data_IF_335049630530
#
_entry.id   IF_335049630530
#
_cell.length_a   1.000
_cell.length_b   1.000
_cell.length_c   1.000
_cell.angle_alpha   90.00
_cell.angle_beta   90.00
_cell.angle_gamma   90.00
#
_symmetry.space_group_name_H-M   'P 1'
#
loop_
_entity.id
_entity.type
_entity.pdbx_description
1 polymer ?
#
# COMPACT_ATOMS: atom_id res chain seq x y z
N UNK A 1 6.73 66.60 -8.67
CA UNK A 1 7.81 65.41 -8.19
C UNK A 1 7.84 64.38 -8.99
N UNK A 2 9.23 64.60 -10.03
CA UNK A 2 9.50 63.90 -10.83
C UNK A 2 9.82 62.54 -10.38
N UNK A 3 9.07 61.68 -10.58
CA UNK A 3 9.99 60.31 -10.76
C UNK A 3 10.99 59.97 -11.13
N UNK A 4 11.59 59.36 -10.59
CA UNK A 4 13.12 59.40 -11.40
C UNK A 4 13.41 57.51 -11.49
N UNK A 5 12.66 57.10 -12.52
CA UNK A 5 12.48 55.50 -12.63
C UNK A 5 13.54 54.93 -13.02
N UNK A 6 15.16 55.36 -12.93
CA UNK A 6 16.35 55.09 -13.25
C UNK A 6 16.93 54.43 -12.03
N UNK A 7 16.13 55.39 -11.02
CA UNK A 7 17.26 54.57 -9.77
C UNK A 7 16.50 52.83 -9.50
N UNK A 8 15.75 52.30 -9.38
CA UNK A 8 14.97 51.50 -9.96
C UNK A 8 16.02 50.26 -10.60
N UNK A 9 16.57 50.76 -11.75
CA UNK A 9 16.91 50.31 -12.78
C UNK A 9 18.29 49.45 -12.59
N UNK A 10 19.02 50.87 -12.24
CA UNK A 10 20.21 51.40 -11.94
C UNK A 10 20.29 50.09 -10.83
N UNK A 11 20.02 49.84 -9.88
CA UNK A 11 20.06 49.12 -9.13
C UNK A 11 19.61 47.34 -9.28
N UNK A 12 19.28 46.80 -10.86
CA UNK A 12 19.13 46.12 -11.30
C UNK A 12 20.57 46.06 -12.30
N UNK A 13 20.99 46.59 -13.01
CA UNK A 13 22.35 46.34 -13.98
C UNK A 13 22.91 45.50 -13.93
N UNK A 14 23.52 45.61 -12.52
CA UNK A 14 24.52 44.35 -12.33
C UNK A 14 24.08 42.78 -12.32
N UNK A 15 22.71 42.53 -11.53
CA UNK A 15 22.20 41.01 -11.80
C UNK A 15 21.45 41.15 -13.38
N UNK A 16 21.65 41.99 -13.73
CA UNK A 16 21.55 42.00 -15.48
C UNK A 16 22.66 41.39 -16.24
N UNK A 17 23.66 42.00 -16.03
CA UNK A 17 24.60 41.64 -16.74
C UNK A 17 25.03 40.30 -16.30
N UNK A 18 24.96 40.05 -14.99
CA UNK A 18 25.47 38.55 -14.86
C UNK A 18 24.56 37.39 -14.96
N UNK A 19 23.35 37.81 -15.69
CA UNK A 19 21.88 37.05 -16.48
C UNK A 19 21.14 36.42 -14.84
N UNK A 20 20.99 37.26 -13.70
CA UNK A 20 20.84 37.02 -12.99
C UNK A 20 19.22 37.27 -12.51
N UNK A 21 18.16 38.24 -13.57
CA UNK A 21 17.43 38.56 -13.22
C UNK A 21 16.33 37.60 -13.97
N UNK A 22 15.05 37.61 -13.49
CA UNK A 22 14.04 36.27 -13.82
C UNK A 22 13.71 37.30 -15.27
N UNK A 23 12.72 36.45 -15.95
CA UNK A 23 12.45 36.97 -17.25
C UNK A 23 11.65 38.26 -17.48
N UNK A 24 10.94 38.71 -16.71
CA UNK A 24 10.05 39.55 -16.32
C UNK A 24 10.69 41.18 -15.86
N UNK A 25 11.91 40.66 -14.93
CA UNK A 25 12.95 42.28 -15.13
C UNK A 25 13.16 42.36 -15.52
N UNK A 26 14.27 41.49 -16.86
CA UNK A 26 14.94 41.40 -17.63
C UNK A 26 14.74 42.06 -18.71
N UNK A 27 13.63 41.97 -19.33
CA UNK A 27 12.75 42.62 -20.58
C UNK A 27 12.34 44.19 -19.89
N UNK A 28 12.12 44.48 -19.14
CA UNK A 28 11.94 45.74 -17.97
C UNK A 28 13.37 46.48 -18.35
N UNK A 29 14.33 45.97 -17.63
CA UNK A 29 15.72 46.70 -17.65
C UNK A 29 16.12 47.13 -18.85
N UNK A 30 15.85 46.20 -19.66
CA UNK A 30 16.32 46.03 -21.26
C UNK A 30 15.71 47.11 -22.17
N UNK A 31 14.62 46.86 -21.82
CA UNK A 31 13.41 48.53 -22.71
C UNK A 31 13.76 49.82 -22.16
N UNK A 32 14.29 49.75 -20.80
CA UNK A 32 14.75 50.95 -19.83
C UNK A 32 15.93 51.98 -20.62
N UNK A 33 16.83 50.49 -21.07
CA UNK A 33 18.24 50.76 -21.35
C UNK A 33 18.35 51.64 -22.60
N UNK A 34 17.48 50.93 -23.39
CA UNK A 34 16.88 51.29 -25.07
C UNK A 34 16.83 52.71 -25.05
N UNK A 35 15.85 53.13 -24.22
CA UNK A 35 15.04 54.36 -23.69
C UNK A 35 16.07 55.39 -23.01
N UNK A 36 16.86 55.45 -21.92
CA UNK A 36 17.84 56.13 -21.48
C UNK A 36 19.01 55.70 -21.69
N UNK A 37 19.37 56.59 -22.15
CA UNK A 37 20.98 57.16 -22.33
C UNK A 37 21.70 56.91 -20.98
N UNK A 38 21.49 57.37 -19.95
CA UNK A 38 21.95 57.07 -18.85
C UNK A 38 22.10 56.32 -18.46
N UNK A 39 21.25 55.19 -18.21
CA UNK A 39 21.56 54.15 -17.56
C UNK A 39 22.08 52.69 -18.84
N UNK A 40 21.93 53.16 -20.09
CA UNK A 40 23.15 52.90 -21.57
C UNK A 40 24.34 52.73 -21.02
N UNK A 41 24.54 54.33 -20.52
CA UNK A 41 26.34 54.37 -19.87
C UNK A 41 26.55 54.07 -18.64
N UNK A 42 26.03 53.58 -17.91
CA UNK A 42 26.14 53.29 -16.46
C UNK A 42 26.42 51.86 -16.54
N UNK A 43 25.39 50.75 -17.68
CA UNK A 43 25.64 49.57 -17.78
C UNK A 43 27.03 49.35 -18.67
N UNK A 44 27.45 50.21 -19.48
CA UNK A 44 29.20 50.43 -20.78
C UNK A 44 29.98 50.56 -19.73
N UNK A 45 29.69 51.05 -18.62
CA UNK A 45 30.92 51.86 -17.23
C UNK A 45 30.98 50.10 -16.58
N UNK A 46 29.99 49.33 -16.14
CA UNK A 46 30.45 48.24 -15.93
C UNK A 46 30.59 46.82 -16.19
N UNK A 47 30.26 47.07 -17.77
CA UNK A 47 30.97 46.20 -18.71
C UNK A 47 32.18 46.11 -19.01
N UNK A 48 32.81 47.70 -18.85
CA UNK A 48 34.37 47.97 -19.07
C UNK A 48 34.91 47.47 -17.86
N UNK A 49 34.33 47.26 -16.69
CA UNK A 49 35.16 47.02 -15.60
C UNK A 49 34.94 45.45 -15.18
N UNK A 50 34.17 44.93 -15.12
CA UNK A 50 33.84 43.80 -15.95
C UNK A 50 35.08 42.97 -16.60
N UNK A 51 35.09 43.54 -18.02
CA UNK A 51 36.42 43.39 -18.93
C UNK A 51 37.31 43.55 -18.13
N UNK A 52 37.84 44.85 -17.43
CA UNK A 52 39.03 44.98 -17.10
C UNK A 52 39.23 43.66 -16.15
N UNK A 53 38.20 43.30 -15.20
CA UNK A 53 38.72 42.42 -13.91
C UNK A 53 38.96 41.26 -14.36
N UNK A 54 38.47 40.66 -15.58
CA UNK A 54 38.67 39.61 -16.39
C UNK A 54 39.91 39.10 -17.33
N UNK A 55 40.79 40.85 -17.30
CA UNK A 55 41.94 40.75 -17.64
C UNK A 55 43.10 40.37 -16.79
N UNK A 56 43.09 40.37 -15.52
CA UNK A 56 43.27 40.22 -14.26
C UNK A 56 44.09 39.19 -14.60
N UNK A 57 45.63 38.65 -14.11
CA UNK A 57 45.96 37.58 -13.97
C UNK A 57 45.62 36.08 -13.51
N UNK A 58 44.95 35.08 -13.82
CA UNK A 58 44.74 34.06 -13.32
C UNK A 58 45.74 33.75 -12.13
N UNK A 59 44.89 33.62 -10.49
CA UNK A 59 45.16 33.39 -9.17
C UNK A 59 45.15 31.69 -9.22
N UNK A 60 46.42 31.00 -9.14
CA UNK A 60 46.66 29.64 -8.82
C UNK A 60 46.18 29.34 -7.71
N UNK A 61 45.14 28.32 -7.50
CA UNK A 61 44.99 27.95 -6.19
C UNK A 61 45.86 26.93 -5.28
N UNK A 62 45.54 26.98 -4.26
CA UNK A 62 46.76 26.14 -3.59
C UNK A 62 45.82 24.54 -3.63
N UNK A 63 47.33 23.75 -3.88
CA UNK A 63 47.51 22.37 -3.95
C UNK A 63 46.19 21.62 -3.36
N UNK A 64 45.60 21.51 -2.57
CA UNK A 64 44.81 21.38 -1.72
C UNK A 64 43.15 22.05 -1.68
N UNK A 65 43.51 23.41 -2.42
CA UNK A 65 41.91 23.76 -2.90
C UNK A 65 40.98 23.04 -3.35
N UNK A 66 40.89 22.78 -4.17
CA UNK A 66 40.31 21.48 -5.11
C UNK A 66 39.74 20.21 -4.43
N UNK A 67 40.91 20.18 -3.17
CA UNK A 67 40.16 18.46 -2.16
C UNK A 67 39.37 19.19 -1.36
N UNK A 68 39.62 20.27 -0.59
CA UNK A 68 38.89 21.05 0.40
C UNK A 68 37.80 21.43 -0.11
N UNK A 69 37.24 21.92 -1.12
CA UNK A 69 36.13 22.43 -2.03
C UNK A 69 35.26 21.46 -2.43
N UNK A 70 36.31 19.71 -2.90
CA UNK A 70 35.00 18.52 -3.16
C UNK A 70 34.75 18.12 -1.82
N UNK A 71 35.12 18.10 -0.79
CA UNK A 71 35.15 16.94 0.67
C UNK A 71 33.67 19.08 1.15
N UNK A 72 33.98 20.06 0.89
CA UNK A 72 33.08 20.84 1.13
C UNK A 72 31.88 20.80 0.97
N UNK A 73 31.78 20.48 -0.65
CA UNK A 73 30.86 20.29 -1.33
C UNK A 73 30.21 19.14 -1.17
N UNK A 74 30.70 18.15 -1.25
CA UNK A 74 29.75 16.62 -0.55
C UNK A 74 29.21 17.06 0.85
N UNK A 75 29.95 17.14 2.04
CA UNK A 75 29.53 17.26 3.39
C UNK A 75 27.40 18.74 3.24
N UNK A 76 28.08 19.50 2.65
CA UNK A 76 26.58 20.53 1.66
C UNK A 76 25.81 19.37 1.16
N UNK A 77 26.06 18.53 0.27
CA UNK A 77 24.96 17.65 -0.45
C UNK A 77 24.70 16.33 0.10
N UNK A 78 25.52 15.76 0.87
CA UNK A 78 24.79 14.93 2.20
C UNK A 78 23.37 15.29 2.24
N UNK A 79 22.55 16.34 2.28
CA UNK A 79 21.12 16.87 2.60
C UNK A 79 20.55 16.39 1.47
N UNK A 80 21.06 14.78 1.18
CA UNK A 80 20.02 14.00 0.21
C UNK A 80 19.08 13.18 1.38
N UNK A 81 17.50 13.42 0.89
CA UNK A 81 16.74 13.10 1.54
C UNK A 81 16.64 11.68 2.29
N UNK A 82 16.81 10.81 3.24
CA UNK A 82 17.45 9.00 3.65
C UNK A 82 16.29 8.77 3.31
N UNK A 83 14.59 9.21 2.54
CA UNK A 83 14.41 8.39 1.91
C UNK A 83 13.99 7.83 0.62
N UNK A 84 15.13 8.24 -0.20
CA UNK A 84 15.83 7.84 -1.60
C UNK A 84 16.73 6.46 -1.15
N UNK A 85 17.13 6.69 -0.37
CA UNK A 85 18.43 5.85 -0.22
C UNK A 85 17.88 4.39 0.12
N UNK A 86 16.61 4.41 1.32
CA UNK A 86 15.57 3.82 1.39
C UNK A 86 14.14 2.71 0.33
N UNK A 87 13.88 3.78 -0.51
CA UNK A 87 13.23 3.28 -1.45
C UNK A 87 14.30 2.53 -2.59
N UNK A 88 15.41 2.72 -2.97
CA UNK A 88 16.39 2.04 -4.08
C UNK A 88 16.71 0.53 -3.68
N UNK A 89 16.46 0.40 -2.88
CA UNK A 89 16.96 -0.99 -2.04
C UNK A 89 16.24 -2.21 -2.37
N UNK A 90 14.80 -2.08 -1.56
CA UNK A 90 13.63 -2.89 -2.36
C UNK A 90 13.26 -3.51 -3.14
N UNK A 91 13.12 -2.23 -4.39
CA UNK A 91 12.04 -1.63 -5.36
C UNK A 91 12.69 -3.14 -6.41
N UNK A 92 14.14 -4.01 -6.68
CA UNK A 92 14.73 -5.14 -7.62
C UNK A 92 13.87 -5.96 -6.81
N UNK A 93 13.96 -6.69 -5.05
CA UNK A 93 13.41 -7.75 -4.70
C UNK A 93 12.03 -7.41 -5.11
N UNK A 94 11.21 -6.91 -4.91
CA UNK A 94 9.47 -7.10 -4.98
C UNK A 94 9.17 -6.84 -5.85
N UNK A 95 9.72 -6.31 -6.92
CA UNK A 95 9.30 -6.29 -8.46
C UNK A 95 9.90 -8.46 -8.97
N UNK A 96 10.41 -8.78 -8.66
CA UNK A 96 10.85 -10.72 -8.72
C UNK A 96 9.54 -11.13 -7.99
N UNK A 97 9.64 -11.06 -6.86
CA UNK A 97 8.43 -11.55 -5.84
C UNK A 97 7.12 -11.33 -6.63
N UNK A 98 6.46 -10.29 -7.21
CA UNK A 98 5.28 -9.66 -7.86
C UNK A 98 5.31 -10.93 -8.98
N UNK A 99 6.44 -10.59 -9.66
CA UNK A 99 6.00 -11.24 -10.75
C UNK A 99 5.89 -12.85 -10.92
N UNK A 100 6.49 -13.70 -9.75
CA UNK A 100 6.62 -14.76 -9.14
C UNK A 100 5.03 -15.26 -8.93
N UNK A 101 4.65 -14.62 -7.72
CA UNK A 101 3.52 -14.76 -7.43
C UNK A 101 2.37 -14.43 -8.44
N UNK A 102 2.28 -13.61 -9.51
CA UNK A 102 1.90 -13.41 -10.87
C UNK A 102 1.87 -14.46 -11.96
N UNK A 103 2.74 -14.88 -11.93
CA UNK A 103 3.27 -16.47 -12.82
C UNK A 103 2.59 -17.82 -12.07
N UNK A 104 2.69 -17.44 -10.92
CA UNK A 104 1.80 -18.84 -10.37
C UNK A 104 0.29 -18.70 -10.40
N UNK A 105 -0.35 -17.79 -10.20
CA UNK A 105 -1.52 -17.25 -10.35
C UNK A 105 -1.96 -17.30 -11.53
N UNK A 106 -1.39 -17.13 -12.70
CA UNK A 106 -1.76 -17.49 -13.51
C UNK A 106 -1.90 -18.89 -14.65
N UNK A 107 -0.64 -19.64 -13.76
CA UNK A 107 -0.53 -20.88 -13.97
C UNK A 107 -1.64 -21.90 -13.41
N UNK A 108 -2.44 -21.39 -12.15
CA UNK A 108 -3.26 -21.75 -11.84
C UNK A 108 -4.85 -21.88 -12.19
N UNK A 109 -4.83 -20.53 -13.00
CA UNK A 109 -6.02 -20.27 -13.31
C UNK A 109 -6.60 -20.72 -14.96
N UNK A 110 -4.98 -20.75 -15.65
CA UNK A 110 -5.03 -21.64 -16.59
C UNK A 110 -5.46 -23.23 -16.39
N UNK A 111 -5.03 -24.04 -15.41
CA UNK A 111 -4.95 -25.44 -15.14
C UNK A 111 -6.30 -25.91 -14.54
N UNK A 112 -7.10 -24.31 -13.74
CA UNK A 112 -8.15 -24.55 -13.72
C UNK A 112 -9.31 -24.57 -14.85
N UNK A 113 -9.02 -23.63 -16.06
CA UNK A 113 -9.71 -23.42 -16.92
C UNK A 113 -9.74 -24.56 -18.32
N UNK A 114 -8.58 -25.38 -18.02
CA UNK A 114 -7.99 -26.70 -18.60
C UNK A 114 -8.72 -27.99 -18.24
N UNK A 115 -9.04 -27.77 -17.13
CA UNK A 115 -9.96 -28.95 -16.17
C UNK A 115 -11.57 -28.79 -16.69
N UNK A 116 -12.07 -29.55 -17.74
CA UNK A 116 -13.09 -29.73 -18.36
C UNK A 116 -14.51 -29.52 -17.34
N UNK A 117 -15.86 -29.06 -17.70
CA UNK A 117 -16.54 -28.17 -17.19
C UNK A 117 -17.64 -28.91 -16.51
N UNK A 118 -17.37 -30.35 -15.97
CA UNK A 118 -18.39 -30.96 -15.18
C UNK A 118 -18.52 -30.86 -13.82
N UNK A 119 -17.62 -31.11 -13.17
CA UNK A 119 -17.63 -31.31 -11.38
C UNK A 119 -17.29 -29.74 -10.68
N UNK A 120 -17.52 -28.41 -11.35
CA UNK A 120 -17.27 -27.94 -10.96
C UNK A 120 -18.77 -26.78 -10.49
N UNK A 121 -19.63 -26.79 -11.22
CA UNK A 121 -21.44 -25.87 -10.57
C UNK A 121 -21.71 -26.82 -9.53
N UNK A 122 -21.63 -28.18 -9.26
CA UNK A 122 -22.11 -28.55 -8.08
C UNK A 122 -21.45 -28.35 -6.83
N UNK A 123 -20.02 -28.13 -6.74
CA UNK A 123 -19.11 -27.76 -5.72
C UNK A 123 -19.39 -26.19 -5.08
N UNK A 124 -19.66 -25.56 -6.34
CA UNK A 124 -19.87 -23.81 -6.37
C UNK A 124 -21.09 -23.72 -6.00
N UNK A 125 -21.92 -24.58 -6.45
CA UNK A 125 -23.96 -24.14 -5.92
C UNK A 125 -23.64 -24.48 -4.40
N UNK A 126 -22.99 -25.69 -3.62
CA UNK A 126 -22.95 -26.26 -2.11
C UNK A 126 -21.82 -24.48 -1.66
N UNK A 127 -20.74 -24.28 -1.92
CA UNK A 127 -20.06 -23.48 -1.20
C UNK A 127 -20.65 -22.16 -1.27
N UNK A 128 -21.40 -21.61 -2.46
CA UNK A 128 -22.42 -20.50 -2.33
C UNK A 128 -23.52 -20.50 -1.44
N UNK A 129 -24.17 -21.37 -1.55
CA UNK A 129 -25.71 -21.95 -0.84
C UNK A 129 -25.03 -21.66 0.53
N UNK A 130 -23.97 -22.25 1.10
CA UNK A 130 -23.63 -22.55 2.45
C UNK A 130 -22.43 -20.76 2.79
N UNK A 131 -22.47 -19.58 2.01
CA UNK A 131 -21.87 -18.54 2.07
C UNK A 131 -22.42 -17.37 2.02
N UNK A 132 -23.43 -17.85 1.09
CA UNK A 132 -24.59 -16.87 0.56
C UNK A 132 -25.56 -16.38 1.95
N UNK A 133 -25.77 -16.95 2.83
CA UNK A 133 -25.88 -16.40 3.83
C UNK A 133 -25.40 -15.49 4.72
N UNK A 134 -26.32 -14.03 4.72
CA UNK A 134 -25.30 -12.92 4.77
C UNK A 134 -24.95 -12.73 6.33
N UNK A 135 -24.38 -13.46 6.91
CA UNK A 135 -24.08 -12.75 8.56
C UNK A 135 -22.54 -12.87 8.51
N UNK A 136 -22.15 -11.91 8.29
CA UNK A 136 -21.04 -11.51 8.48
C UNK A 136 -19.44 -12.06 9.21
N UNK A 137 -19.07 -12.82 8.90
CA UNK A 137 -17.83 -13.18 8.98
C UNK A 137 -16.43 -12.49 9.65
N UNK A 138 -17.06 -10.85 9.93
CA UNK A 138 -16.55 -9.98 10.75
C UNK A 138 -17.59 -10.01 12.27
N UNK A 139 -18.12 -10.60 12.71
CA UNK A 139 -18.85 -10.42 14.09
C UNK A 139 -18.61 -11.75 15.18
N UNK A 140 -17.90 -11.29 16.02
CA UNK A 140 -17.37 -12.47 17.00
C UNK A 140 -18.54 -12.89 17.26
N UNK A 141 -19.66 -12.57 17.96
CA UNK A 141 -21.13 -12.87 18.23
C UNK A 141 -21.12 -14.35 17.05
N UNK A 142 -21.14 -14.47 16.12
CA UNK A 142 -21.28 -15.17 14.91
C UNK A 142 -20.80 -15.70 15.08
N UNK A 143 -18.94 -16.17 15.27
CA UNK A 143 -18.00 -16.79 15.50
C UNK A 143 -18.56 -17.62 16.82
N UNK A 144 -18.88 -17.23 17.84
CA UNK A 144 -19.49 -18.02 19.11
C UNK A 144 -20.61 -18.61 18.88
N UNK A 145 -21.45 -18.57 18.09
CA UNK A 145 -22.51 -19.25 17.69
C UNK A 145 -22.02 -20.49 16.86
N UNK A 146 -21.39 -20.52 16.02
CA UNK A 146 -20.29 -21.38 15.08
C UNK A 146 -20.11 -22.37 15.85
N UNK A 147 -19.55 -21.74 17.35
CA UNK A 147 -18.39 -22.74 17.82
C UNK A 147 -19.94 -23.37 18.88
N UNK A 148 -20.13 -23.21 19.31
CA UNK A 148 -21.68 -23.86 20.02
C UNK A 148 -22.44 -24.98 19.33
N UNK A 149 -22.60 -24.71 18.03
CA UNK A 149 -23.56 -25.71 17.09
C UNK A 149 -22.53 -26.69 16.54
N UNK A 150 -21.07 -26.24 16.11
CA UNK A 150 -19.61 -27.59 16.43
C UNK A 150 -19.89 -28.39 16.89
N UNK A 151 -19.93 -28.36 18.15
CA UNK A 151 -19.90 -29.12 19.20
C UNK A 151 -21.15 -30.52 19.25
N UNK A 152 -22.17 -29.67 18.63
CA UNK A 152 -23.37 -30.47 18.19
C UNK A 152 -23.54 -31.84 17.49
N UNK A 153 -22.82 -31.10 16.42
CA UNK A 153 -22.31 -31.92 15.30
C UNK A 153 -21.57 -32.97 15.45
N UNK A 154 -20.16 -32.40 15.98
CA UNK A 154 -19.30 -33.47 16.42
C UNK A 154 -19.73 -34.36 17.10
N UNK A 155 -20.53 -33.79 18.44
CA UNK A 155 -21.50 -35.41 18.99
C UNK A 155 -21.64 -36.62 18.23
N UNK A 156 -22.82 -35.37 17.36
CA UNK A 156 -23.54 -36.59 16.52
C UNK A 156 -22.73 -37.94 15.33
N UNK A 157 -21.59 -37.26 14.72
CA UNK A 157 -20.79 -37.86 13.76
C UNK A 157 -19.73 -38.89 14.64
N UNK A 158 -19.49 -38.07 16.23
CA UNK A 158 -18.75 -39.63 17.12
C UNK A 158 -19.69 -40.69 17.72
N UNK A 159 -20.96 -40.73 17.88
CA UNK A 159 -22.08 -41.67 18.01
C UNK A 159 -21.91 -42.41 16.91
N UNK A 160 -22.20 -41.47 15.18
CA UNK A 160 -23.21 -42.91 14.37
C UNK A 160 -21.35 -43.75 14.57
N UNK A 161 -19.91 -43.35 14.18
CA UNK A 161 -18.77 -43.80 14.37
C UNK A 161 -18.62 -44.48 15.35
N UNK A 162 -19.83 -44.83 16.58
CA UNK A 162 -19.51 -45.92 17.54
C UNK A 162 -18.20 -45.89 18.69
N UNK A 163 -17.91 -44.51 18.61
CA UNK A 163 -16.92 -43.78 19.44
C UNK A 163 -17.03 -43.10 20.34
N UNK A 164 -18.03 -43.63 21.21
CA UNK A 164 -18.94 -43.41 22.34
C UNK A 164 -17.91 -42.93 24.13
N UNK A 165 -16.57 -43.55 23.60
CA UNK A 165 -16.08 -43.43 25.02
C UNK A 165 -14.93 -42.26 24.98
N UNK A 166 -14.75 -41.78 23.60
CA UNK A 166 -13.79 -40.56 23.25
C UNK A 166 -14.93 -39.11 23.76
N UNK A 167 -16.28 -39.13 24.13
CA UNK A 167 -17.03 -38.05 23.78
C UNK A 167 -16.51 -37.15 25.56
N UNK A 168 -16.06 -35.87 25.02
CA UNK A 168 -15.76 -35.19 25.94
C UNK A 168 -16.72 -34.41 26.96
N UNK A 169 -18.03 -34.57 26.35
CA UNK A 169 -18.89 -34.26 26.86
C UNK A 169 -19.71 -35.00 28.29
N UNK A 170 -19.40 -34.93 29.50
CA UNK A 170 -19.73 -35.42 30.62
C UNK A 170 -20.86 -35.34 30.67
N UNK A 171 -22.01 -34.85 29.79
CA UNK A 171 -23.40 -34.82 29.92
C UNK A 171 -24.11 -34.70 28.72
N UNK A 172 -23.95 -35.79 27.76
CA UNK A 172 -24.74 -35.61 26.85
C UNK A 172 -26.09 -35.93 26.47
N UNK A 173 -26.92 -34.71 26.27
CA UNK A 173 -28.40 -35.61 26.17
C UNK A 173 -29.01 -35.91 25.19
N UNK A 174 -28.04 -36.91 24.03
CA UNK A 174 -28.40 -37.88 23.29
C UNK A 174 -28.51 -39.13 23.84
N UNK A 175 -27.77 -39.25 24.98
CA UNK A 175 -27.84 -40.77 25.97
C UNK A 175 -28.82 -40.98 26.61
N UNK A 176 -29.63 -39.70 27.04
CA UNK A 176 -30.91 -39.55 28.08
C UNK A 176 -32.15 -40.04 26.88
N UNK A 177 -32.11 -39.76 25.30
CA UNK A 177 -32.93 -39.57 24.29
C UNK A 177 -33.06 -41.81 23.63
N UNK A 178 -31.45 -42.07 23.74
CA UNK A 178 -31.65 -43.44 23.37
C UNK A 178 -31.98 -44.49 24.45
N UNK A 179 -32.03 -44.04 25.62
CA UNK A 179 -32.68 -44.82 26.91
C UNK A 179 -34.33 -44.53 27.33
N UNK A 180 -34.52 -43.87 26.55
CA UNK A 180 -36.43 -43.20 26.72
C UNK A 180 -36.60 -43.72 25.20
N UNK A 181 -36.02 -43.91 24.31
CA UNK A 181 -36.53 -45.37 22.94
C UNK A 181 -36.92 -46.62 22.87
N UNK A 182 -35.60 -47.00 24.29
CA UNK A 182 -35.15 -48.12 24.78
C UNK A 182 -36.54 -48.79 25.81
N UNK A 183 -36.25 -47.72 26.88
CA UNK A 183 -37.76 -48.27 27.85
C UNK A 183 -39.14 -47.93 27.11
N UNK A 184 -39.39 -47.18 26.33
CA UNK A 184 -40.36 -47.06 25.27
C UNK A 184 -40.82 -48.33 24.51
N UNK A 185 -40.33 -48.99 23.75
CA UNK A 185 -40.73 -50.35 23.36
C UNK A 185 -40.54 -51.58 23.80
N UNK A 186 -39.96 -51.45 25.64
CA UNK A 186 -40.71 -52.41 26.34
C UNK A 186 -41.75 -52.88 27.03
N UNK A 187 -42.45 -51.48 27.23
CA UNK A 187 -43.64 -51.14 27.67
C UNK A 187 -45.03 -51.20 26.51
N UNK A 188 -44.66 -51.62 25.15
CA UNK A 188 -45.93 -51.73 24.14
C UNK A 188 -45.68 -53.17 23.76
N UNK A 189 -45.36 -53.92 24.27
CA UNK A 189 -45.30 -55.56 24.27
C UNK A 189 -46.19 -56.20 25.43
N UNK A 190 -46.74 -55.79 26.47
CA UNK A 190 -47.69 -56.11 27.46
C UNK A 190 -49.13 -55.95 27.71
N UNK A 191 -49.61 -55.04 26.24
CA UNK A 191 -50.83 -54.27 26.84
C UNK A 191 -51.37 -55.31 25.25
N UNK A 192 -51.66 -56.80 24.92
CA UNK A 192 -52.13 -57.41 23.86
C UNK A 192 -52.66 -58.84 24.70
N UNK A 193 -53.27 -58.67 25.31
CA UNK A 193 -53.83 -59.87 25.95
C UNK A 193 -55.09 -59.62 26.71
N UNK A 194 -56.32 -60.08 26.84
CA UNK A 194 -57.42 -59.73 27.23
C UNK A 194 -58.22 -58.89 27.70
N UNK A 195 -59.55 -58.74 26.57
CA UNK A 195 -61.10 -59.05 26.85
C UNK A 195 -61.36 -58.63 25.15
N UNK A 196 -62.87 -58.58 24.67
CA UNK A 196 -63.47 -60.37 25.04
C UNK A 196 -64.79 -59.87 23.87
N UNK A 197 -65.89 -60.74 23.89
CA UNK A 197 -67.39 -60.90 23.70
C UNK A 197 -67.50 -60.51 21.92
N UNK A 198 -67.67 -61.92 20.98
CA UNK A 198 -69.09 -62.26 21.02
C UNK A 198 -69.19 -63.50 20.55
#
# INVERSE_FOLDING_TARGET
>A
MLFNPCSGINRKLSAYLDWELVAEDFSVVKEHIDACPACAEELRLLVAVDAAIKQLPAVEPTPFFAAKVSAAARAMNEYHNPLRRFLRIPVPAMAVMVSFILLNLFTFAFNINAMENGMRRELVRKVVAQLAKPASMINPLALARLCGECNKYMCRCMHEAGKKSICPCKNCEMEKTQKQAERGKTTTMENMGEKDVH
#
